data_IF_464062941196
#
_entry.id   IF_464062941196
#
_cell.length_a   1.000
_cell.length_b   1.000
_cell.length_c   1.000
_cell.angle_alpha   90.00
_cell.angle_beta   90.00
_cell.angle_gamma   90.00
#
_symmetry.space_group_name_H-M   'P 1'
#
loop_
_entity.id
_entity.type
_entity.pdbx_description
1 polymer ?
#
# COMPACT_ATOMS: atom_id res chain seq x y z
N UNK A 1 -11.22 -34.80 54.70
CA UNK A 1 -10.09 -34.07 54.13
C UNK A 1 -9.56 -32.53 54.61
N UNK A 2 -8.60 -32.50 54.79
CA UNK A 2 -8.07 -31.24 55.34
C UNK A 2 -8.52 -29.79 54.16
N UNK A 3 -9.97 -29.31 54.59
CA UNK A 3 -10.67 -27.91 53.58
C UNK A 3 -9.67 -26.93 53.78
N UNK A 4 -9.11 -26.60 55.20
CA UNK A 4 -7.99 -25.71 55.21
C UNK A 4 -7.09 -25.09 54.70
N UNK A 5 -6.30 -26.65 54.56
CA UNK A 5 -5.06 -27.09 53.73
C UNK A 5 -4.75 -26.79 52.50
N UNK A 6 -6.41 -27.39 51.90
CA UNK A 6 -6.74 -27.08 50.07
C UNK A 6 -6.82 -25.60 49.76
N UNK A 7 -7.42 -24.89 50.67
CA UNK A 7 -7.60 -23.83 50.41
C UNK A 7 -6.35 -22.77 50.38
N UNK A 8 -5.45 -22.99 51.05
CA UNK A 8 -3.98 -22.61 51.05
C UNK A 8 -3.35 -22.62 49.87
N UNK A 9 -3.07 -23.93 49.46
CA UNK A 9 -2.77 -24.31 48.68
C UNK A 9 -3.34 -23.74 47.47
N UNK A 10 -4.62 -23.51 46.98
CA UNK A 10 -5.13 -23.02 46.12
C UNK A 10 -4.85 -21.51 45.78
N UNK A 11 -4.68 -20.67 47.08
CA UNK A 11 -4.38 -19.12 46.76
C UNK A 11 -2.64 -19.03 46.77
N UNK A 12 -1.69 -19.74 46.56
CA UNK A 12 -0.53 -20.29 46.43
C UNK A 12 -0.53 -20.13 45.30
N UNK A 13 -1.00 -20.98 44.42
CA UNK A 13 -1.30 -21.74 43.08
C UNK A 13 -1.85 -20.31 42.51
N UNK A 14 -2.55 -19.95 42.44
CA UNK A 14 -3.27 -18.59 42.04
C UNK A 14 -1.97 -17.60 41.79
N UNK A 15 -1.40 -17.40 43.13
CA UNK A 15 -0.59 -16.22 42.75
C UNK A 15 0.59 -16.23 42.07
N UNK A 16 1.15 -17.46 42.10
CA UNK A 16 1.96 -18.15 41.25
C UNK A 16 1.65 -18.04 39.45
N UNK A 17 0.74 -18.47 39.41
CA UNK A 17 0.02 -18.20 37.91
C UNK A 17 0.21 -16.87 37.44
N UNK A 18 -0.56 -16.04 38.77
CA UNK A 18 -0.14 -14.33 38.10
C UNK A 18 0.86 -13.67 37.86
N UNK A 19 2.13 -14.27 38.63
CA UNK A 19 3.53 -13.80 38.68
C UNK A 19 3.76 -14.15 36.96
N UNK A 20 3.79 -15.67 36.88
CA UNK A 20 3.83 -15.90 35.43
C UNK A 20 3.03 -14.88 34.70
N UNK A 21 2.15 -15.18 34.73
CA UNK A 21 1.24 -14.07 33.58
C UNK A 21 1.66 -12.73 33.32
N UNK A 22 2.22 -12.21 34.41
CA UNK A 22 2.79 -10.31 34.44
C UNK A 22 4.60 -11.02 34.14
N UNK A 23 5.23 -11.71 34.19
CA UNK A 23 6.50 -11.93 33.67
C UNK A 23 6.00 -11.96 31.98
N UNK A 24 4.81 -12.89 31.58
CA UNK A 24 4.61 -13.11 30.34
C UNK A 24 4.50 -11.62 29.96
N UNK A 25 3.54 -11.30 30.32
CA UNK A 25 3.02 -9.94 29.66
C UNK A 25 3.98 -8.75 29.57
N UNK A 26 5.07 -8.44 30.89
CA UNK A 26 5.91 -8.04 30.84
C UNK A 26 7.36 -8.27 29.27
N UNK A 27 7.26 -9.08 29.27
CA UNK A 27 8.18 -9.76 27.92
C UNK A 27 7.69 -9.24 26.55
N UNK A 28 6.60 -9.60 26.99
CA UNK A 28 5.86 -9.05 25.41
C UNK A 28 5.78 -8.23 24.94
N UNK A 29 5.39 -6.81 26.44
CA UNK A 29 5.45 -5.81 25.91
C UNK A 29 6.65 -4.82 26.15
N UNK A 30 7.68 -5.50 26.58
CA UNK A 30 9.30 -5.16 26.54
C UNK A 30 9.35 -5.33 24.87
N UNK A 31 9.22 -6.69 24.10
CA UNK A 31 9.36 -7.03 23.18
C UNK A 31 8.39 -6.30 22.02
N UNK A 32 7.31 -5.65 22.24
CA UNK A 32 6.47 -4.57 21.81
C UNK A 32 7.34 -3.29 21.61
N UNK A 33 7.87 -3.01 22.24
CA UNK A 33 8.38 -1.35 22.96
C UNK A 33 10.47 -1.42 22.37
N UNK A 34 10.66 -2.60 21.66
CA UNK A 34 12.22 -2.32 21.84
C UNK A 34 12.55 -2.15 20.37
N UNK A 35 12.67 -0.42 20.18
CA UNK A 35 13.38 -0.19 18.73
C UNK A 35 14.58 -1.12 17.94
N UNK A 36 13.73 -0.91 16.67
CA UNK A 36 14.85 -1.28 15.47
C UNK A 36 16.16 -1.86 16.09
N UNK A 37 16.47 -2.85 16.58
CA UNK A 37 17.97 -3.62 16.43
C UNK A 37 17.79 -5.09 17.08
N UNK A 38 17.01 -5.24 15.56
CA UNK A 38 17.15 -6.60 15.51
C UNK A 38 18.46 -7.10 14.79
N UNK A 39 19.74 -7.51 15.37
CA UNK A 39 21.09 -7.87 14.98
C UNK A 39 21.13 -9.11 15.03
N UNK A 40 19.91 -10.52 15.47
CA UNK A 40 20.33 -11.59 15.55
C UNK A 40 19.87 -12.56 14.21
N UNK A 41 18.62 -12.51 14.08
CA UNK A 41 17.68 -13.22 12.92
C UNK A 41 17.21 -12.66 11.61
N UNK A 42 18.01 -11.57 11.08
CA UNK A 42 17.72 -11.11 10.01
C UNK A 42 18.21 -11.66 8.43
N UNK A 43 17.47 -12.15 7.71
CA UNK A 43 17.42 -12.78 6.48
C UNK A 43 19.00 -12.32 5.78
N UNK A 44 19.71 -13.31 5.21
CA UNK A 44 20.68 -13.06 4.76
C UNK A 44 20.79 -12.98 3.45
N UNK A 45 19.96 -12.49 2.57
CA UNK A 45 19.95 -12.43 1.17
C UNK A 45 20.66 -12.67 0.18
N UNK A 46 21.72 -12.24 0.78
CA UNK A 46 23.15 -12.19 -0.56
C UNK A 46 23.80 -14.26 -0.21
N UNK A 47 23.39 -14.62 1.06
CA UNK A 47 23.95 -16.14 1.41
C UNK A 47 22.65 -17.23 0.70
N UNK A 48 21.12 -16.43 0.75
CA UNK A 48 20.53 -16.63 -0.17
C UNK A 48 20.03 -16.74 -1.62
N UNK A 49 20.83 -16.08 -2.22
CA UNK A 49 21.39 -15.78 -3.58
C UNK A 49 19.71 -15.05 -4.29
N UNK A 50 19.18 -14.22 -2.96
CA UNK A 50 18.42 -13.57 -3.81
C UNK A 50 18.95 -11.81 -3.82
N UNK A 51 18.60 -11.51 -4.80
CA UNK A 51 18.98 -9.96 -5.21
C UNK A 51 18.01 -8.89 -4.67
N UNK A 52 18.55 -8.09 -3.46
CA UNK A 52 17.41 -6.81 -3.26
C UNK A 52 18.53 -5.89 -3.03
N UNK A 53 18.28 -4.70 -3.94
CA UNK A 53 18.86 -3.52 -3.61
C UNK A 53 19.30 -2.94 -2.13
N UNK A 54 19.89 -2.11 -2.25
CA UNK A 54 20.32 -1.84 -0.76
C UNK A 54 19.54 -0.33 -0.27
N UNK A 55 19.37 0.49 -1.77
CA UNK A 55 18.39 1.98 -1.50
C UNK A 55 16.72 1.24 -1.41
N UNK A 56 16.56 -0.21 -1.58
CA UNK A 56 14.97 -0.81 -1.15
C UNK A 56 15.39 -0.76 -0.40
N UNK A 57 16.26 -1.87 0.77
CA UNK A 57 15.84 -2.24 1.95
C UNK A 57 16.31 -1.09 3.16
N UNK A 58 16.88 -0.13 3.16
CA UNK A 58 17.22 1.27 3.20
C UNK A 58 16.33 2.37 3.84
N UNK A 59 15.47 2.39 2.77
CA UNK A 59 14.43 3.79 2.84
C UNK A 59 13.83 3.83 4.38
N UNK A 60 13.51 4.96 4.62
CA UNK A 60 13.85 5.43 6.15
C UNK A 60 12.35 5.93 6.07
N UNK A 61 11.50 4.73 7.41
CA UNK A 61 10.38 4.95 7.80
C UNK A 61 9.59 5.19 9.29
N UNK A 62 11.09 5.59 10.08
CA UNK A 62 11.25 5.75 11.61
C UNK A 62 9.94 6.60 12.02
N UNK A 63 9.82 7.61 11.16
CA UNK A 63 9.12 9.04 11.34
C UNK A 63 6.85 8.91 10.58
N UNK A 64 7.09 7.13 9.63
CA UNK A 64 6.36 7.35 9.02
C UNK A 64 5.53 6.28 10.07
N UNK A 65 3.99 6.53 10.22
CA UNK A 65 3.07 6.43 10.65
C UNK A 65 1.78 6.92 9.85
N UNK A 66 0.95 5.64 9.78
CA UNK A 66 0.12 5.50 9.29
C UNK A 66 -1.41 4.68 9.71
N UNK A 67 -2.64 4.67 9.12
CA UNK A 67 -3.70 4.18 9.66
C UNK A 67 -4.61 3.67 8.88
N UNK A 68 -5.67 2.80 9.24
CA UNK A 68 -6.20 2.55 8.06
C UNK A 68 -7.38 3.80 7.73
N UNK A 69 -7.62 3.99 6.10
CA UNK A 69 -8.48 4.84 6.03
C UNK A 69 -10.03 3.94 5.00
N UNK A 70 -10.95 4.89 4.69
CA UNK A 70 -12.25 4.59 4.38
C UNK A 70 -12.45 5.45 3.03
N UNK A 71 -12.40 5.49 2.16
CA UNK A 71 -13.22 6.32 0.77
C UNK A 71 -14.06 6.00 0.37
N UNK A 72 -14.56 7.02 -0.17
CA UNK A 72 -15.63 6.37 -1.23
C UNK A 72 -15.25 6.73 -2.71
N UNK A 73 -15.85 6.49 -3.75
CA UNK A 73 -16.01 6.40 -4.93
C UNK A 73 -16.49 7.90 -5.44
N UNK A 74 -15.99 8.84 -6.07
CA UNK A 74 -16.46 10.32 -6.50
C UNK A 74 -17.50 9.92 -7.57
N UNK A 75 -18.14 11.02 -7.40
CA UNK A 75 -19.27 10.83 -8.13
C UNK A 75 -19.30 12.18 -9.18
N UNK A 76 -19.08 11.87 -10.46
CA UNK A 76 -18.69 12.83 -11.37
C UNK A 76 -19.88 13.31 -11.77
N UNK A 77 -21.39 13.01 -11.65
CA UNK A 77 -22.52 13.61 -12.24
C UNK A 77 -22.66 15.29 -12.33
N UNK A 78 -22.44 15.76 -11.45
CA UNK A 78 -22.53 17.26 -10.82
C UNK A 78 -21.35 17.60 -11.57
N UNK A 79 -19.91 17.36 -11.38
CA UNK A 79 -18.92 18.13 -11.89
C UNK A 79 -19.00 17.98 -13.61
N UNK A 80 -19.38 16.82 -14.27
CA UNK A 80 -19.72 16.61 -16.02
C UNK A 80 -20.26 17.63 -16.52
N UNK A 81 -22.01 17.88 -15.40
CA UNK A 81 -22.65 18.79 -15.98
C UNK A 81 -22.38 20.71 -15.98
N UNK A 82 -21.16 20.61 -15.25
CA UNK A 82 -20.43 22.15 -15.59
C UNK A 82 -19.11 22.09 -16.76
N UNK A 83 -18.86 20.89 -17.30
CA UNK A 83 -18.01 20.72 -17.78
C UNK A 83 -18.71 19.92 -19.24
N UNK A 84 -19.37 20.52 -20.49
CA UNK A 84 -19.82 20.07 -21.48
C UNK A 84 -19.39 19.28 -22.44
N UNK A 85 -18.00 19.02 -22.32
CA UNK A 85 -16.79 18.10 -23.23
C UNK A 85 -16.67 16.81 -22.59
N UNK A 86 -16.99 16.82 -20.92
CA UNK A 86 -17.10 15.89 -20.28
C UNK A 86 -18.09 14.44 -20.42
N UNK A 87 -17.70 13.35 -20.44
CA UNK A 87 -18.92 12.41 -20.25
C UNK A 87 -18.39 11.71 -18.87
N UNK A 88 -19.48 10.86 -18.86
CA UNK A 88 -19.29 9.53 -17.82
C UNK A 88 -20.14 8.61 -17.88
N UNK A 89 -19.56 7.75 -17.38
CA UNK A 89 -19.94 5.82 -17.21
C UNK A 89 -19.68 5.75 -15.83
N UNK A 90 -20.18 4.07 -15.83
CA UNK A 90 -20.34 3.76 -14.61
C UNK A 90 -21.13 3.98 -13.69
N UNK A 91 -22.04 4.54 -13.66
CA UNK A 91 -23.17 5.01 -12.87
C UNK A 91 -22.55 6.70 -11.91
N UNK A 92 -22.10 7.29 -12.66
CA UNK A 92 -21.60 8.61 -12.97
C UNK A 92 -20.14 8.39 -11.91
N UNK A 93 -19.19 7.18 -12.06
CA UNK A 93 -17.93 7.26 -10.82
C UNK A 93 -16.54 7.10 -12.09
N UNK A 94 -17.05 6.98 -13.20
CA UNK A 94 -15.90 7.38 -13.84
C UNK A 94 -16.41 8.21 -14.86
N UNK A 95 -15.76 9.30 -14.90
CA UNK A 95 -15.06 10.88 -15.79
C UNK A 95 -14.69 10.54 -16.96
N UNK A 96 -14.55 10.60 -18.40
CA UNK A 96 -14.36 10.31 -19.71
C UNK A 96 -13.84 11.74 -20.30
N UNK A 97 -13.09 11.78 -21.07
CA UNK A 97 -12.98 13.13 -21.75
C UNK A 97 -11.99 12.63 -22.73
N UNK A 98 -12.12 13.32 -24.28
CA UNK A 98 -11.27 13.53 -25.32
C UNK A 98 -10.09 14.95 -24.83
N UNK A 99 -8.70 14.73 -25.86
CA UNK A 99 -8.29 15.67 -25.82
C UNK A 99 -7.96 16.31 -27.09
N UNK A 100 -8.17 17.70 -27.27
CA UNK A 100 -8.12 18.04 -28.68
C UNK A 100 -7.16 18.09 -29.73
N UNK A 101 -6.08 18.53 -28.56
CA UNK A 101 -4.64 18.99 -28.98
C UNK A 101 -3.56 18.04 -28.18
N UNK A 102 -3.29 17.16 -29.19
CA UNK A 102 -2.75 15.95 -28.68
C UNK A 102 -1.37 15.97 -27.98
N UNK A 103 -1.65 16.01 -26.53
CA UNK A 103 -0.45 16.02 -25.20
C UNK A 103 0.59 15.23 -25.53
N UNK A 104 2.06 15.70 -25.34
CA UNK A 104 2.89 14.51 -26.03
C UNK A 104 3.17 13.62 -24.39
N UNK A 105 3.63 12.84 -24.34
CA UNK A 105 4.14 11.60 -23.89
C UNK A 105 5.38 10.97 -24.19
N UNK A 106 5.81 11.47 -25.03
CA UNK A 106 7.36 10.74 -25.64
C UNK A 106 8.14 11.54 -25.12
N UNK A 107 8.15 12.66 -24.37
CA UNK A 107 9.09 13.69 -23.95
C UNK A 107 9.63 13.32 -22.87
N UNK A 108 11.36 13.30 -22.50
CA UNK A 108 12.30 12.79 -21.35
C UNK A 108 12.00 12.89 -20.23
N UNK A 109 11.16 13.76 -20.11
CA UNK A 109 10.33 14.38 -18.79
C UNK A 109 8.93 14.33 -18.48
N UNK A 110 8.40 13.94 -19.34
CA UNK A 110 6.97 14.40 -19.37
C UNK A 110 6.06 15.35 -19.48
N UNK A 111 6.60 16.09 -19.60
CA UNK A 111 6.25 17.49 -18.84
C UNK A 111 4.87 18.26 -19.54
N UNK A 112 4.61 17.70 -20.99
CA UNK A 112 3.93 18.28 -21.41
C UNK A 112 2.04 17.63 -20.51
N UNK A 113 2.19 16.08 -21.03
CA UNK A 113 1.05 15.49 -19.89
C UNK A 113 1.29 15.90 -18.48
N UNK A 114 2.33 16.45 -17.51
CA UNK A 114 1.97 16.57 -16.66
C UNK A 114 1.46 17.82 -16.30
N UNK A 115 1.93 19.30 -17.29
CA UNK A 115 1.19 20.11 -17.42
C UNK A 115 -0.61 20.40 -17.61
N UNK A 116 -0.65 19.20 -18.67
CA UNK A 116 -2.31 18.88 -19.06
C UNK A 116 -2.64 18.30 -17.65
N UNK A 117 -1.97 17.35 -17.08
CA UNK A 117 -3.04 17.06 -15.70
C UNK A 117 -3.23 17.80 -14.73
N UNK A 118 -2.10 19.34 -14.22
CA UNK A 118 -2.33 20.29 -13.86
C UNK A 118 -3.56 21.01 -13.91
N UNK A 119 -3.53 21.03 -15.21
CA UNK A 119 -4.31 22.32 -15.14
C UNK A 119 -5.71 21.85 -15.40
N UNK A 120 -5.98 20.51 -16.74
CA UNK A 120 -7.62 20.05 -16.90
C UNK A 120 -7.84 19.24 -15.97
N UNK A 121 -7.24 18.01 -15.45
CA UNK A 121 -7.79 16.95 -14.92
C UNK A 121 -8.27 17.29 -13.77
N UNK A 122 -9.24 17.31 -13.44
CA UNK A 122 -10.09 17.25 -12.15
C UNK A 122 -8.86 16.71 -10.51
N UNK A 123 -8.89 17.47 -10.02
CA UNK A 123 -7.10 17.30 -9.00
C UNK A 123 -6.35 16.73 -9.47
N UNK A 124 -5.88 16.65 -10.46
CA UNK A 124 -4.84 15.78 -11.48
C UNK A 124 -3.31 16.20 -10.49
N UNK A 125 -3.26 17.37 -9.57
CA UNK A 125 -2.24 17.11 -8.78
C UNK A 125 -2.25 15.75 -7.92
N UNK A 126 -3.04 15.17 -7.35
CA UNK A 126 -3.12 14.38 -6.41
C UNK A 126 -3.25 13.43 -7.27
N UNK A 127 -2.44 13.25 -8.48
CA UNK A 127 -1.98 11.47 -9.22
C UNK A 127 -0.05 11.56 -9.51
N UNK A 128 -0.19 10.45 -9.18
CA UNK A 128 1.16 9.80 -9.81
C UNK A 128 1.83 9.20 -10.89
N UNK A 129 2.80 9.43 -11.16
CA UNK A 129 3.22 8.29 -12.13
C UNK A 129 3.21 6.89 -11.94
N UNK A 130 2.63 5.76 -12.25
CA UNK A 130 2.51 4.26 -11.69
C UNK A 130 2.79 3.51 -13.22
N UNK A 131 2.67 3.48 -14.11
CA UNK A 131 2.62 3.04 -15.31
C UNK A 131 2.73 3.72 -16.81
N UNK A 132 3.02 2.97 -17.58
CA UNK A 132 4.07 3.55 -18.96
C UNK A 132 4.52 2.50 -19.70
N UNK A 133 2.99 2.36 -20.68
CA UNK A 133 3.36 1.52 -22.07
C UNK A 133 3.55 2.06 -23.12
N UNK A 134 3.01 1.49 -24.28
CA UNK A 134 3.66 2.27 -25.56
C UNK A 134 1.95 2.75 -25.96
N UNK A 135 0.94 2.08 -25.12
CA UNK A 135 -0.56 2.55 -25.69
C UNK A 135 -1.26 3.05 -24.68
N UNK A 136 -0.61 3.54 -23.03
CA UNK A 136 -1.60 3.84 -21.96
C UNK A 136 -0.28 4.76 -21.46
N UNK A 137 -0.28 5.66 -20.56
CA UNK A 137 0.31 5.93 -19.26
C UNK A 137 -0.79 6.23 -18.10
N UNK A 138 -0.33 5.12 -17.02
CA UNK A 138 -1.08 5.07 -15.77
C UNK A 138 -0.71 5.75 -14.84
N UNK A 139 -1.49 6.64 -14.28
CA UNK A 139 -1.67 6.96 -12.66
C UNK A 139 -2.72 6.79 -11.60
N UNK A 140 -1.79 7.01 -10.45
CA UNK A 140 -2.89 6.70 -9.43
C UNK A 140 -2.72 7.71 -8.39
N UNK A 141 -4.17 7.80 -7.54
CA UNK A 141 -4.44 8.94 -6.87
C UNK A 141 -3.71 8.62 -6.00
N UNK A 142 -3.14 9.73 -5.21
CA UNK A 142 -2.21 10.02 -3.84
C UNK A 142 -3.31 10.32 -2.86
N UNK A 143 -2.81 9.38 -1.42
CA UNK A 143 -4.01 10.75 -0.16
C UNK A 143 -2.05 10.53 0.82
N UNK A 144 -2.10 11.92 1.63
CA UNK A 144 -1.13 12.32 2.37
C UNK A 144 0.36 11.79 1.94
N UNK A 145 0.40 12.25 -0.15
CA UNK A 145 1.78 11.55 -0.10
C UNK A 145 1.85 10.37 -0.95
N UNK A 146 0.82 9.09 -0.18
CA UNK A 146 0.91 7.29 -0.48
C UNK A 146 -0.13 7.32 -1.21
N UNK A 147 0.47 6.50 -2.64
CA UNK A 147 -0.09 6.32 -3.82
C UNK A 147 -1.66 5.54 -3.18
N UNK A 148 -2.74 5.15 -3.84
CA UNK A 148 -3.98 4.35 -3.94
C UNK A 148 -3.73 3.08 -4.98
N UNK A 149 -2.72 2.13 -4.60
CA UNK A 149 -2.04 1.34 -5.59
C UNK A 149 -2.92 0.26 -6.01
N UNK A 150 -3.08 -0.15 -6.98
CA UNK A 150 -3.89 -1.30 -7.90
C UNK A 150 -5.39 -1.02 -7.59
N UNK A 151 -5.49 0.01 -7.93
CA UNK A 151 -7.48 0.01 -7.60
C UNK A 151 -7.97 1.49 -8.72
N UNK A 152 -8.99 0.59 -9.41
CA UNK A 152 -9.09 1.06 -10.32
C UNK A 152 -10.25 1.75 -10.19
N UNK A 153 -10.32 2.51 -8.75
CA UNK A 153 -11.25 3.35 -8.48
C UNK A 153 -10.81 4.59 -8.01
N UNK A 154 -9.72 5.07 -8.33
CA UNK A 154 -8.47 5.89 -7.84
C UNK A 154 -7.28 6.09 -8.57
N UNK A 155 -7.81 5.87 -10.21
CA UNK A 155 -7.17 5.87 -10.93
C UNK A 155 -7.00 6.89 -12.41
N UNK A 156 -5.64 7.44 -13.09
CA UNK A 156 -6.30 8.35 -14.51
C UNK A 156 -5.39 7.23 -15.47
N UNK A 157 -6.01 7.14 -16.51
CA UNK A 157 -5.49 6.63 -17.53
C UNK A 157 -5.65 7.35 -18.77
N UNK A 158 -4.71 7.18 -19.93
CA UNK A 158 -4.61 8.19 -20.85
C UNK A 158 -4.41 6.88 -21.98
N UNK A 159 -4.97 7.00 -22.91
CA UNK A 159 -5.09 6.22 -24.31
C UNK A 159 -3.83 6.75 -24.83
N UNK A 160 -2.78 6.05 -25.40
CA UNK A 160 -1.84 6.94 -26.41
C UNK A 160 -1.86 6.38 -28.42
N UNK A 161 -1.48 7.51 -28.95
CA UNK A 161 -1.64 7.13 -29.92
C UNK A 161 -0.29 8.12 -30.90
N UNK A 162 0.65 7.15 -30.95
CA UNK A 162 2.07 7.42 -31.64
C UNK A 162 3.02 8.29 -30.27
N UNK A 163 2.91 8.14 -29.05
CA UNK A 163 3.18 8.72 -28.04
C UNK A 163 2.74 10.14 -27.70
N UNK A 164 1.36 10.07 -28.10
CA UNK A 164 0.91 11.13 -27.99
C UNK A 164 -0.89 10.88 -27.01
N UNK A 165 -0.97 11.53 -25.58
CA UNK A 165 -2.08 11.50 -25.24
C UNK A 165 -3.86 11.76 -26.37
N UNK A 166 -4.52 10.63 -26.16
CA UNK A 166 -5.68 11.18 -26.93
C UNK A 166 -7.46 11.15 -26.45
N UNK A 167 -7.14 9.98 -25.10
CA UNK A 167 -8.63 10.50 -24.27
C UNK A 167 -7.29 10.11 -22.93
N UNK A 168 -8.72 10.05 -21.85
CA UNK A 168 -8.78 9.81 -20.63
C UNK A 168 -10.01 9.38 -20.18
N UNK A 169 -9.27 8.42 -19.31
CA UNK A 169 -10.20 7.90 -18.09
C UNK A 169 -9.92 8.22 -16.75
N UNK A 170 -10.64 8.60 -16.12
CA UNK A 170 -10.24 9.00 -14.63
C UNK A 170 -11.83 8.23 -13.64
N UNK A 171 -11.16 8.05 -12.51
CA UNK A 171 -11.90 7.33 -11.50
C UNK A 171 -11.01 8.42 -10.23
N UNK A 172 -11.96 8.74 -9.63
CA UNK A 172 -11.25 9.14 -8.16
C UNK A 172 -12.03 9.14 -7.24
N UNK A 173 -10.91 9.02 -5.68
CA UNK A 173 -11.97 8.56 -4.22
C UNK A 173 -11.87 9.96 -3.86
N UNK A 174 -13.22 10.20 -2.91
CA UNK A 174 -13.18 11.38 -2.29
C UNK A 174 -13.22 10.87 -0.48
N UNK A 175 -13.98 11.74 0.08
CA UNK A 175 -14.51 11.31 1.58
C UNK A 175 -13.60 10.65 2.38
N UNK A 176 -12.03 10.63 2.33
CA UNK A 176 -10.78 9.62 2.74
C UNK A 176 -10.64 10.47 3.99
N UNK A 177 -10.74 9.37 4.87
CA UNK A 177 -11.04 9.31 6.59
C UNK A 177 -10.28 8.19 6.74
N UNK A 178 -9.75 8.64 8.27
CA UNK A 178 -8.92 7.23 9.07
C UNK A 178 -10.33 6.35 9.48
N UNK A 179 -9.85 5.13 8.92
CA UNK A 179 -11.33 4.10 9.10
C UNK A 179 -11.46 4.06 11.00
N UNK A 180 -13.10 4.37 10.86
CA UNK A 180 -13.43 3.88 12.46
C UNK A 180 -12.93 2.55 13.02
N UNK A 181 -12.86 2.50 14.42
CA UNK A 181 -12.74 1.41 15.15
C UNK A 181 -11.35 0.75 15.45
N UNK A 182 -11.09 -0.46 15.89
CA UNK A 182 -9.95 -0.74 16.09
C UNK A 182 -8.45 -0.83 15.64
N UNK A 183 -8.36 0.16 14.20
CA UNK A 183 -7.75 0.30 13.71
C UNK A 183 -7.72 1.82 13.01
N UNK A 184 -8.48 2.71 14.06
CA UNK A 184 -8.28 4.30 14.34
C UNK A 184 -7.26 5.09 14.36
N UNK A 185 -6.41 4.13 15.03
CA UNK A 185 -4.76 4.81 15.58
C UNK A 185 -3.89 4.41 14.35
N UNK A 186 -3.21 5.61 14.16
CA UNK A 186 -1.85 5.87 13.41
C UNK A 186 -0.65 4.87 14.14
N UNK A 187 -0.46 3.86 13.28
CA UNK A 187 0.65 2.87 13.67
C UNK A 187 1.74 3.02 12.97
N UNK A 188 3.17 2.96 13.67
CA UNK A 188 4.61 2.60 13.00
C UNK A 188 4.37 1.75 11.70
N UNK A 189 4.78 2.21 11.25
CA UNK A 189 5.16 1.42 9.70
C UNK A 189 6.30 0.80 9.68
N UNK A 190 6.22 -0.76 9.54
CA UNK A 190 7.47 -1.94 9.34
C UNK A 190 8.71 -1.47 8.43
N UNK A 191 9.04 -1.69 8.61
CA UNK A 191 10.73 -1.08 7.64
C UNK A 191 10.65 -2.24 5.75
N UNK A 192 11.03 -1.27 5.28
CA UNK A 192 11.17 -2.28 4.35
C UNK A 192 11.67 -3.32 3.89
N UNK A 193 12.96 -3.80 4.57
CA UNK A 193 13.54 -4.93 4.66
C UNK A 193 12.64 -6.09 5.86
N UNK A 194 11.57 -5.57 6.50
CA UNK A 194 10.79 -6.45 7.04
C UNK A 194 9.50 -6.71 6.64
N UNK A 195 9.38 -6.06 5.46
CA UNK A 195 8.13 -6.76 4.61
C UNK A 195 8.77 -7.28 3.52
N UNK A 196 9.96 -7.35 2.86
CA UNK A 196 11.17 -8.18 2.07
C UNK A 196 10.99 -9.51 2.62
N UNK A 197 11.48 -9.56 3.84
CA UNK A 197 11.61 -11.25 4.79
C UNK A 197 10.29 -11.73 5.29
N UNK A 198 9.51 -11.14 4.52
CA UNK A 198 7.59 -11.70 5.30
C UNK A 198 7.81 -12.38 3.41
N UNK A 199 7.80 -11.77 2.55
CA UNK A 199 7.78 -12.61 1.47
C UNK A 199 8.54 -13.56 1.53
N UNK A 200 9.86 -13.47 1.90
CA UNK A 200 10.98 -14.32 1.90
C UNK A 200 10.44 -15.78 2.87
N UNK A 201 9.96 -15.40 4.23
CA UNK A 201 9.62 -16.44 5.21
C UNK A 201 8.25 -17.15 4.73
N UNK A 202 7.12 -16.44 4.11
CA UNK A 202 5.99 -16.74 2.96
C UNK A 202 6.52 -17.69 1.90
N UNK A 203 7.64 -17.89 1.45
CA UNK A 203 8.14 -19.04 0.14
C UNK A 203 7.84 -17.86 -1.06
N UNK A 204 7.11 -16.47 -0.90
CA UNK A 204 7.31 -16.28 -2.19
C UNK A 204 8.10 -15.47 -3.23
N UNK A 205 9.40 -15.16 -1.94
CA UNK A 205 10.64 -14.71 -2.38
C UNK A 205 11.58 -16.05 -2.40
N UNK A 206 12.12 -16.75 -3.28
CA UNK A 206 13.19 -17.50 -3.01
C UNK A 206 14.56 -17.61 -3.61
N UNK A 207 15.63 -18.58 -3.96
CA UNK A 207 16.56 -18.52 -4.50
C UNK A 207 16.93 -17.68 -5.96
N UNK A 208 17.48 -17.23 -6.29
CA UNK A 208 17.83 -16.49 -7.36
C UNK A 208 16.57 -15.45 -8.02
N UNK A 209 16.16 -15.59 -7.36
CA UNK A 209 14.79 -13.99 -7.27
C UNK A 209 15.49 -12.55 -7.14
N UNK A 210 15.33 -11.32 -7.94
CA UNK A 210 15.12 -10.52 -7.64
C UNK A 210 14.33 -9.23 -6.95
N UNK A 211 14.27 -8.78 -6.22
CA UNK A 211 13.35 -7.31 -5.77
C UNK A 211 14.24 -6.00 -6.46
N UNK A 212 12.64 -5.70 -7.14
CA UNK A 212 13.34 -4.73 -7.86
C UNK A 212 12.78 -3.69 -7.40
N UNK A 213 11.85 -3.46 -6.96
CA UNK A 213 11.27 -1.62 -5.88
C UNK A 213 10.61 -2.18 -4.94
N UNK A 214 10.64 -1.59 -3.60
CA UNK A 214 9.34 -1.75 -2.61
C UNK A 214 8.53 -0.03 -2.70
N UNK A 215 7.48 0.14 -2.73
CA UNK A 215 6.59 1.41 -2.39
C UNK A 215 6.00 1.21 -1.19
N UNK A 216 5.52 2.39 -0.20
CA UNK A 216 4.83 2.33 0.59
C UNK A 216 3.49 3.38 -0.10
N UNK A 217 2.37 1.99 0.67
CA UNK A 217 0.98 2.94 -0.29
C UNK A 217 -0.23 2.52 0.60
N UNK A 218 -1.38 2.50 -0.14
CA UNK A 218 -2.65 2.41 0.04
C UNK A 218 -3.14 1.12 -0.63
N UNK A 219 -3.37 -0.02 0.03
CA UNK A 219 -3.95 -0.92 -0.98
C UNK A 219 -5.75 -1.30 -0.43
N UNK A 220 -6.36 -1.68 -1.35
CA UNK A 220 -7.99 -1.70 -0.83
C UNK A 220 -7.85 -3.30 -0.65
N UNK A 221 -8.27 -3.67 0.78
CA UNK A 221 -8.94 -4.77 1.52
C UNK A 221 -10.27 -5.48 0.98
N UNK A 222 -11.07 -4.07 0.34
CA UNK A 222 -12.37 -4.64 -0.57
C UNK A 222 -12.56 -3.61 -1.42
N UNK A 223 -11.97 -4.30 -2.74
CA UNK A 223 -12.29 -3.46 -4.11
C UNK A 223 -13.82 -3.06 -5.08
N UNK A 224 -14.68 -4.29 -4.67
CA UNK A 224 -16.04 -3.77 -5.10
C UNK A 224 -16.61 -3.27 -4.60
N UNK A 225 -16.80 -2.83 -3.38
CA UNK A 225 -17.63 -1.86 -2.99
C UNK A 225 -17.34 -0.18 -2.77
N UNK A 226 -18.26 0.39 -3.11
CA UNK A 226 -18.00 2.09 -3.03
C UNK A 226 -17.97 3.04 -2.35
N UNK A 227 -18.19 2.08 -0.66
CA UNK A 227 -17.14 2.79 0.53
C UNK A 227 -15.99 1.71 0.29
N UNK A 228 -14.56 2.11 0.26
CA UNK A 228 -13.50 1.08 -0.14
C UNK A 228 -12.87 1.54 1.43
N UNK A 229 -12.78 -0.02 2.16
CA UNK A 229 -11.55 0.15 3.00
C UNK A 229 -10.20 0.17 2.58
N UNK A 230 -9.09 0.86 2.57
CA UNK A 230 -7.83 1.09 2.38
C UNK A 230 -6.80 0.36 3.66
N UNK A 231 -5.71 -0.25 3.14
CA UNK A 231 -5.12 -0.30 4.44
C UNK A 231 -3.47 0.43 3.85
N UNK A 232 -2.65 0.48 4.87
CA UNK A 232 -1.12 0.67 4.02
C UNK A 232 -0.71 -0.62 4.46
N UNK A 233 -0.39 -0.68 2.91
CA UNK A 233 1.15 -1.36 2.40
C UNK A 233 2.18 -1.48 1.71
N UNK A 234 3.11 -2.80 1.65
CA UNK A 234 4.06 -2.23 1.18
C UNK A 234 3.91 -3.16 -0.37
N UNK A 235 3.59 -2.48 -1.35
CA UNK A 235 4.07 -2.90 -3.02
C UNK A 235 5.42 -3.24 -3.33
N UNK A 236 5.64 -4.78 -3.44
CA UNK A 236 7.32 -5.01 -3.86
C UNK A 236 6.89 -5.48 -5.42
N UNK A 237 7.71 -5.12 -6.20
CA UNK A 237 8.07 -5.63 -7.33
C UNK A 237 9.22 -7.16 -7.33
N UNK A 238 8.76 -8.09 -7.67
CA UNK A 238 9.74 -9.06 -7.60
C UNK A 238 9.72 -9.82 -9.54
N UNK A 239 11.20 -9.68 -9.75
CA UNK A 239 11.21 -10.94 -11.17
C UNK A 239 11.68 -11.66 -10.52
N UNK A 240 10.89 -13.32 -10.73
CA UNK A 240 11.41 -14.62 -10.56
C UNK A 240 12.45 -14.94 -11.31
N UNK A 241 13.14 -15.89 -11.07
CA UNK A 241 14.42 -16.90 -11.85
C UNK A 241 13.39 -17.61 -12.66
N UNK A 242 13.73 -17.49 -13.95
CA UNK A 242 13.27 -18.80 -15.77
C UNK A 242 11.92 -17.76 -15.73
N UNK A 243 11.23 -16.44 -14.86
CA UNK A 243 10.41 -16.10 -15.75
C UNK A 243 10.26 -14.31 -15.95
N UNK A 244 9.61 -14.05 -17.13
CA UNK A 244 10.03 -13.01 -18.46
C UNK A 244 8.98 -11.96 -17.24
N UNK A 245 8.09 -12.10 -16.48
CA UNK A 245 7.35 -10.94 -15.87
C UNK A 245 7.38 -10.89 -14.56
N UNK A 246 7.46 -9.23 -14.07
CA UNK A 246 7.91 -9.43 -12.93
C UNK A 246 6.29 -9.50 -11.97
N UNK A 247 6.60 -9.88 -10.95
CA UNK A 247 5.12 -10.02 -10.10
C UNK A 247 4.95 -8.92 -9.02
N UNK A 248 4.17 -8.43 -8.62
CA UNK A 248 3.65 -7.62 -7.59
C UNK A 248 3.63 -8.06 -6.44
N UNK A 249 3.86 -7.91 -4.99
CA UNK A 249 3.07 -8.49 -4.12
C UNK A 249 2.83 -6.91 -3.02
N UNK A 250 2.09 -7.47 -1.87
CA UNK A 250 1.53 -6.01 -2.08
C UNK A 250 1.65 -7.15 0.33
N UNK A 251 2.17 -6.24 1.22
CA UNK A 251 2.70 -6.80 2.47
C UNK A 251 2.05 -5.62 3.15
N UNK A 252 0.89 -5.92 4.05
CA UNK A 252 0.58 -5.13 5.24
C UNK A 252 1.58 -4.33 6.52
N UNK A 253 1.47 -2.92 6.02
CA UNK A 253 2.26 -1.92 6.59
C UNK A 253 2.50 -2.07 8.12
N UNK A 254 1.52 -1.82 8.77
CA UNK A 254 1.36 -1.59 9.90
C UNK A 254 1.06 -2.83 11.00
N UNK A 255 2.02 -3.64 11.10
CA UNK A 255 0.97 -4.59 11.86
C UNK A 255 3.05 -5.55 12.21
N UNK A 256 3.65 -5.83 13.28
CA UNK A 256 4.54 -7.10 13.26
C UNK A 256 4.27 -7.95 12.69
N UNK A 257 3.24 -8.94 12.27
CA UNK A 257 3.34 -10.09 11.72
C UNK A 257 2.25 -9.79 10.61
N UNK A 258 2.93 -9.26 9.15
CA UNK A 258 2.59 -8.97 8.02
C UNK A 258 1.72 -10.07 7.27
N UNK A 259 0.43 -9.58 6.88
CA UNK A 259 0.20 -10.37 5.57
C UNK A 259 0.44 -10.22 4.44
N UNK A 260 0.73 -11.06 3.34
CA UNK A 260 1.39 -11.38 2.39
C UNK A 260 -0.09 -11.26 1.26
N UNK A 261 -0.44 -10.52 0.37
CA UNK A 261 -1.19 -10.58 -0.79
C UNK A 261 -0.67 -10.27 -1.84
N UNK A 262 -1.01 -11.28 -2.95
CA UNK A 262 -0.69 -11.23 -4.14
C UNK A 262 -2.07 -10.96 -5.39
#
# INVERSE_FOLDING_TARGET
MNWKRTKTLFIFVFILVNILLVMIYIDKVNKAQINDAESGNNVNFQQEEIKVPTDVLNKKVKDTKLAQITARSKDFSSYAKEHSSLDTSDKNKTLEGDIDKTVKVSDKNLKDIKDFIADSIYNGKQYQLSDLSSDKITYEQTFEGYPIMNNNKARLTFNLNDGKATSYKQTAMNNIHIAEGSNSTKKQVISPRKAVEALYFNRYLKRNDQVIDARLGYYSVVKETNVQLLQPNWEIKVKHHGKDNIETYYVEATTKNPKVIN
#
